data_IF_530137652831
#
_entry.id   IF_530137652831
#
_cell.length_a   1.000
_cell.length_b   1.000
_cell.length_c   1.000
_cell.angle_alpha   90.00
_cell.angle_beta   90.00
_cell.angle_gamma   90.00
#
_symmetry.space_group_name_H-M   'P 1'
#
loop_
_entity.id
_entity.type
_entity.pdbx_description
1 polymer ?
#
# COMPACT_ATOMS: atom_id res chain seq x y z
N UNK A 1 -51.81 -22.53 16.72
CA UNK A 1 -51.10 -21.21 16.37
C UNK A 1 -49.47 -21.51 16.67
N UNK A 2 -48.83 -22.00 16.15
CA UNK A 2 -46.92 -21.95 16.23
C UNK A 2 -46.98 -20.70 15.58
N UNK A 3 -45.89 -19.98 16.83
CA UNK A 3 -45.26 -18.89 16.31
C UNK A 3 -44.29 -18.91 15.95
N UNK A 4 -43.21 -20.06 15.29
CA UNK A 4 -42.43 -20.34 15.10
C UNK A 4 -41.48 -20.02 13.69
N UNK A 5 -42.53 -19.92 13.20
CA UNK A 5 -42.11 -19.11 11.35
C UNK A 5 -42.21 -17.98 11.35
N UNK A 6 -42.76 -17.16 12.31
CA UNK A 6 -42.02 -15.50 12.13
C UNK A 6 -41.27 -15.44 13.05
N UNK A 7 -40.66 -15.96 13.84
CA UNK A 7 -39.29 -15.66 14.86
C UNK A 7 -38.38 -16.22 14.25
N UNK A 8 -38.14 -17.09 12.85
CA UNK A 8 -37.25 -17.38 12.56
C UNK A 8 -36.99 -16.39 11.17
N UNK A 9 -37.96 -15.91 10.57
CA UNK A 9 -38.04 -14.92 9.95
C UNK A 9 -37.98 -13.70 10.35
N UNK A 10 -37.93 -13.43 11.70
CA UNK A 10 -37.05 -12.31 11.87
C UNK A 10 -35.56 -12.09 12.31
N UNK A 11 -34.87 -13.61 12.68
CA UNK A 11 -33.56 -13.64 12.81
C UNK A 11 -32.53 -14.05 11.67
N UNK A 12 -33.24 -14.15 10.46
CA UNK A 12 -32.81 -14.00 9.15
C UNK A 12 -32.86 -12.49 8.87
N UNK A 13 -33.37 -12.04 8.69
CA UNK A 13 -33.32 -10.64 8.24
C UNK A 13 -32.49 -10.03 9.21
N UNK A 14 -32.56 -9.68 10.40
CA UNK A 14 -31.24 -9.50 11.55
C UNK A 14 -30.06 -9.98 10.89
N UNK A 15 -29.84 -11.33 10.28
CA UNK A 15 -28.20 -11.52 10.20
C UNK A 15 -28.30 -11.06 8.63
N UNK A 16 -28.96 -10.96 7.51
CA UNK A 16 -29.20 -10.35 6.27
C UNK A 16 -28.37 -8.89 6.72
N UNK A 17 -29.04 -7.78 7.11
CA UNK A 17 -28.76 -6.72 7.67
C UNK A 17 -27.27 -6.36 8.14
N UNK A 18 -27.02 -7.33 9.31
CA UNK A 18 -25.72 -7.39 9.76
C UNK A 18 -24.51 -7.60 8.70
N UNK A 19 -25.16 -8.59 8.01
CA UNK A 19 -24.36 -9.34 6.78
C UNK A 19 -23.88 -7.98 6.03
N UNK A 20 -24.95 -6.96 5.31
CA UNK A 20 -24.76 -6.03 4.76
C UNK A 20 -24.14 -4.88 5.31
N UNK A 21 -24.18 -4.33 6.45
CA UNK A 21 -23.40 -3.27 7.22
C UNK A 21 -22.06 -3.72 7.12
N UNK A 22 -21.81 -4.97 7.41
CA UNK A 22 -20.16 -5.33 7.29
C UNK A 22 -19.45 -5.40 6.04
N UNK A 23 -20.33 -5.37 5.28
CA UNK A 23 -19.36 -5.52 3.63
C UNK A 23 -19.29 -4.09 3.08
N UNK A 24 -20.09 -3.02 3.72
CA UNK A 24 -20.21 -1.50 3.67
C UNK A 24 -18.54 -1.46 3.98
N UNK A 25 -18.59 -2.16 5.25
CA UNK A 25 -17.25 -1.45 6.22
C UNK A 25 -16.25 -2.10 5.73
N UNK A 26 -16.07 -3.34 5.21
CA UNK A 26 -15.45 -3.88 4.14
C UNK A 26 -14.50 -3.19 3.06
N UNK A 27 -15.55 -3.13 2.03
CA UNK A 27 -15.29 -1.99 0.99
C UNK A 27 -14.51 -1.12 0.89
N UNK A 28 -15.17 0.04 2.11
CA UNK A 28 -14.68 1.06 2.32
C UNK A 28 -12.83 1.40 2.80
N UNK A 29 -12.66 0.40 3.47
CA UNK A 29 -11.34 0.03 3.92
C UNK A 29 -10.75 -0.99 2.89
N UNK A 30 -11.16 -1.83 1.83
CA UNK A 30 -10.68 -2.03 0.57
C UNK A 30 -10.18 -0.70 -0.20
N UNK A 31 -10.70 0.10 -0.75
CA UNK A 31 -10.63 1.28 -1.08
C UNK A 31 -9.89 2.28 -0.68
N UNK A 32 -9.19 2.50 0.50
CA UNK A 32 -8.51 3.17 1.07
C UNK A 32 -7.15 2.59 1.05
N UNK A 33 -7.18 1.41 1.44
CA UNK A 33 -5.89 0.49 1.24
C UNK A 33 -5.35 0.37 -0.01
N UNK A 34 -6.11 0.08 -0.77
CA UNK A 34 -5.71 -0.11 -2.59
C UNK A 34 -5.18 1.60 -3.08
N UNK A 35 -6.05 2.57 -2.81
CA UNK A 35 -5.65 3.96 -2.92
C UNK A 35 -4.11 4.25 -2.14
N UNK A 36 -4.26 3.64 -0.92
CA UNK A 36 -2.69 4.34 -0.17
C UNK A 36 -1.90 3.28 -0.88
N UNK A 37 -2.15 1.98 -1.20
CA UNK A 37 -1.17 1.16 -2.01
C UNK A 37 -0.32 1.89 -3.23
N UNK A 38 -1.34 2.13 -4.27
CA UNK A 38 -1.64 3.03 -5.20
C UNK A 38 -0.72 4.24 -5.56
N UNK A 39 -1.06 5.15 -4.25
CA UNK A 39 -0.14 6.05 -4.19
C UNK A 39 1.31 6.16 -3.78
N UNK A 40 1.47 4.89 -2.93
CA UNK A 40 2.87 4.97 -2.68
C UNK A 40 3.69 4.08 -4.02
N UNK A 41 3.07 3.05 -5.13
CA UNK A 41 4.05 2.64 -6.05
C UNK A 41 3.91 3.70 -6.93
N UNK A 42 3.15 5.09 -6.64
CA UNK A 42 3.71 6.21 -7.88
C UNK A 42 4.46 7.13 -7.32
N UNK A 43 4.43 7.28 -6.04
CA UNK A 43 5.36 8.76 -5.56
C UNK A 43 6.76 7.55 -5.25
N UNK A 44 7.04 6.58 -4.39
CA UNK A 44 7.90 6.06 -3.96
C UNK A 44 8.93 6.03 -5.16
N UNK A 45 9.08 5.57 -6.48
CA UNK A 45 10.08 5.04 -7.52
C UNK A 45 10.47 6.62 -8.04
N UNK A 46 9.51 7.71 -8.20
CA UNK A 46 9.81 8.82 -8.24
C UNK A 46 10.94 9.57 -7.14
N UNK A 47 10.42 9.34 -5.80
CA UNK A 47 11.40 9.78 -4.73
C UNK A 47 12.57 9.38 -4.73
N UNK A 48 12.42 8.08 -4.85
CA UNK A 48 14.39 7.31 -4.96
C UNK A 48 14.62 7.78 -6.34
N UNK A 49 14.67 8.02 -7.13
CA UNK A 49 15.08 9.19 -8.16
C UNK A 49 15.50 10.34 -8.25
N UNK A 50 14.87 11.04 -7.48
CA UNK A 50 14.73 12.48 -7.06
C UNK A 50 15.97 12.39 -6.10
N UNK A 51 15.87 11.61 -4.69
CA UNK A 51 17.00 11.40 -3.80
C UNK A 51 18.63 11.06 -4.76
N UNK A 52 18.35 9.79 -5.42
CA UNK A 52 19.65 9.57 -6.35
C UNK A 52 19.99 11.08 -6.99
N UNK A 53 19.74 11.60 -8.13
CA UNK A 53 19.87 12.60 -8.59
C UNK A 53 20.54 13.91 -7.65
N UNK A 54 20.03 13.82 -6.62
CA UNK A 54 20.35 14.69 -5.45
C UNK A 54 22.06 14.52 -5.42
N UNK A 55 21.95 12.92 -4.51
CA UNK A 55 23.01 12.84 -4.17
C UNK A 55 24.34 12.83 -4.99
N UNK A 56 23.79 12.24 -6.45
CA UNK A 56 24.71 11.86 -7.71
C UNK A 56 25.27 13.88 -7.56
N UNK A 57 24.28 14.82 -8.11
CA UNK A 57 24.82 16.07 -7.91
C UNK A 57 25.81 16.38 -7.25
N UNK A 58 25.20 16.08 -5.70
CA UNK A 58 26.14 16.86 -4.38
C UNK A 58 27.25 16.07 -4.85
N UNK A 59 27.67 14.88 -5.46
CA UNK A 59 29.01 14.03 -5.23
C UNK A 59 29.32 14.68 -6.06
N UNK A 60 28.97 14.97 -7.19
CA UNK A 60 30.11 15.89 -8.45
C UNK A 60 30.69 16.87 -8.72
N UNK A 61 28.98 17.89 -7.54
CA UNK A 61 29.89 19.62 -7.20
C UNK A 61 30.51 19.32 -5.96
N UNK A 62 30.51 18.79 -5.37
CA UNK A 62 31.20 18.28 -4.17
C UNK A 62 32.87 18.73 -3.92
N UNK A 63 33.26 19.12 -5.74
CA UNK A 63 34.61 19.73 -5.71
C UNK A 63 35.74 18.68 -5.28
N UNK A 64 36.31 19.33 -4.27
CA UNK A 64 37.31 18.93 -3.65
C UNK A 64 36.95 18.78 -1.58
N UNK A 65 35.74 18.95 -1.41
CA UNK A 65 35.42 18.59 -0.05
C UNK A 65 35.04 17.14 -0.09
N UNK A 66 36.13 16.95 1.24
CA UNK A 66 35.83 15.33 1.43
C UNK A 66 34.81 14.80 2.19
N UNK A 67 33.97 15.55 2.41
CA UNK A 67 32.80 15.93 3.56
C UNK A 67 31.88 15.69 2.43
N UNK A 68 31.69 16.76 1.58
CA UNK A 68 30.60 16.52 -0.05
C UNK A 68 30.07 15.22 -0.62
N UNK A 69 31.69 15.00 -0.70
CA UNK A 69 31.56 13.44 -1.29
C UNK A 69 30.93 11.97 -0.60
N UNK A 70 31.52 12.23 0.33
CA UNK A 70 31.07 11.04 1.48
C UNK A 70 29.52 11.41 1.82
N UNK A 71 29.04 12.28 2.08
CA UNK A 71 27.41 12.76 2.01
C UNK A 71 26.96 12.41 0.70
N UNK A 72 27.09 12.85 -0.55
CA UNK A 72 26.66 12.50 -1.59
C UNK A 72 26.39 10.94 -1.96
N UNK A 73 27.86 10.39 -1.63
CA UNK A 73 27.98 8.77 -1.81
C UNK A 73 26.86 7.86 -0.61
N UNK A 74 26.95 8.71 0.40
CA UNK A 74 26.07 7.82 1.17
C UNK A 74 24.46 8.72 0.68
N UNK A 75 24.07 8.87 0.87
CA UNK A 75 22.37 9.35 -0.04
C UNK A 75 22.37 8.94 -1.31
N UNK A 76 23.21 8.35 -2.52
CA UNK A 76 22.98 7.57 -3.35
C UNK A 76 22.56 6.11 -2.62
N UNK A 77 23.83 5.40 -2.09
CA UNK A 77 23.52 4.19 -1.65
C UNK A 77 21.95 4.03 -0.65
N UNK A 78 21.63 4.97 0.21
CA UNK A 78 20.47 5.30 0.49
C UNK A 78 19.25 4.92 -0.22
N UNK A 79 19.71 5.88 -0.88
CA UNK A 79 18.36 6.12 -2.51
C UNK A 79 18.38 4.30 -2.64
N UNK A 80 19.57 3.80 -3.53
CA UNK A 80 18.87 2.66 -3.84
C UNK A 80 18.59 1.60 -3.44
N UNK A 81 19.07 1.48 -1.48
CA UNK A 81 18.60 0.75 -0.59
C UNK A 81 17.30 0.57 0.01
N UNK A 82 16.61 2.12 -0.28
CA UNK A 82 14.93 2.57 -0.59
C UNK A 82 14.33 1.99 -1.72
N UNK A 83 14.95 2.14 -2.83
CA UNK A 83 14.10 1.52 -4.11
C UNK A 83 14.19 -0.40 -4.24
N UNK A 84 15.36 -0.72 -3.77
CA UNK A 84 15.34 -2.39 -3.34
C UNK A 84 14.22 -2.70 -2.59
N UNK A 85 14.13 -1.74 -1.51
CA UNK A 85 12.70 -2.45 -0.32
C UNK A 85 11.43 -2.28 -1.35
N UNK A 86 11.53 -1.23 -2.29
CA UNK A 86 10.38 -0.91 -2.58
C UNK A 86 9.88 -1.64 -4.14
N UNK A 87 11.05 -2.18 -4.46
CA UNK A 87 10.75 -3.34 -5.13
C UNK A 87 10.52 -4.52 -4.75
N UNK A 88 11.24 -4.96 -3.79
CA UNK A 88 10.34 -5.94 -2.85
C UNK A 88 9.12 -6.08 -2.39
N UNK A 89 8.54 -4.88 -2.12
CA UNK A 89 7.64 -4.66 -1.23
C UNK A 89 6.20 -4.53 -2.59
N UNK A 90 6.88 -4.60 -4.18
CA UNK A 90 5.65 -4.21 -5.14
C UNK A 90 4.90 -5.85 -5.21
N UNK A 91 5.56 -6.34 -5.68
CA UNK A 91 4.89 -7.74 -5.78
C UNK A 91 4.20 -8.71 -3.93
N UNK A 92 4.87 -7.84 -3.07
CA UNK A 92 3.82 -8.20 -1.74
C UNK A 92 2.46 -7.76 -1.93
N UNK A 93 2.35 -6.37 -2.28
CA UNK A 93 0.91 -5.51 -2.16
C UNK A 93 0.50 -5.57 -3.49
N UNK A 94 0.90 -6.17 -4.46
CA UNK A 94 -0.14 -6.55 -6.02
C UNK A 94 -1.01 -7.29 -5.59
N UNK A 95 -2.16 -7.35 -6.53
CA UNK A 95 -3.26 -8.56 -7.23
C UNK A 95 -2.32 -9.68 -7.22
N UNK A 96 -2.99 -10.84 -6.18
CA UNK A 96 -2.33 -11.62 -6.12
C UNK A 96 -0.90 -12.24 -5.62
N UNK A 97 -0.19 -11.16 -4.53
CA UNK A 97 1.01 -11.12 -3.81
C UNK A 97 0.32 -11.86 -2.46
N UNK A 98 1.60 -12.13 -2.11
CA UNK A 98 1.42 -12.62 -0.82
C UNK A 98 0.65 -12.38 0.06
N UNK A 99 0.20 -11.06 0.49
CA UNK A 99 -0.44 -10.08 1.05
C UNK A 99 -1.77 -10.13 0.91
N UNK A 100 -2.15 -10.76 -0.20
CA UNK A 100 -3.95 -10.90 -0.73
C UNK A 100 -4.47 -9.43 -0.96
N UNK A 101 -3.87 -8.19 -0.48
CA UNK A 101 -4.23 -7.56 0.10
C UNK A 101 -5.77 -6.65 -1.23
N UNK A 102 -5.04 -6.87 -2.25
CA UNK A 102 -6.00 -6.31 -3.32
C UNK A 102 -6.92 -7.40 -4.36
N UNK A 103 -6.02 -8.41 -3.94
CA UNK A 103 -7.62 -9.88 -4.49
C UNK A 103 -8.47 -9.82 -3.79
N UNK A 104 -8.28 -9.51 -1.77
CA UNK A 104 -9.35 -9.82 -1.28
C UNK A 104 -10.69 -9.16 -1.43
N UNK A 105 -10.24 -8.09 -1.83
CA UNK A 105 -11.28 -6.79 -2.50
C UNK A 105 -11.37 -6.66 -3.86
N UNK A 106 -10.87 -6.88 -4.48
CA UNK A 106 -11.87 -7.68 -5.78
C UNK A 106 -12.61 -8.48 -5.73
N UNK A 107 -13.06 -9.44 -4.68
CA UNK A 107 -13.93 -10.27 -4.79
C UNK A 107 -15.36 -9.52 -4.30
N UNK A 108 -15.38 -8.32 -3.72
CA UNK A 108 -16.94 -7.41 -3.37
C UNK A 108 -17.02 -6.07 -4.10
N UNK A 109 -16.25 -6.43 -5.56
CA UNK A 109 -16.80 -5.29 -6.36
C UNK A 109 -18.21 -5.92 -7.27
#
# INVERSE_FOLDING_TARGET
>A
MDRRPILLGIILLQAILNVSAANIIRTTVCDILVAITDTMMTIGPTMVILMFTYGGVKYTYGGTDPGARKSGKMICIHSLIGGILLSLALPLAAPGGALGLTTDCAIYV
#
